data_IF_152811689996
#
_entry.id   IF_152811689996
#
_cell.length_a   1.000
_cell.length_b   1.000
_cell.length_c   1.000
_cell.angle_alpha   90.00
_cell.angle_beta   90.00
_cell.angle_gamma   90.00
#
_symmetry.space_group_name_H-M   'P 1'
#
loop_
_entity.id
_entity.type
_entity.pdbx_description
1 polymer ?
#
# COMPACT_ATOMS: atom_id res chain seq x y z
N UNK A 1 -6.24 14.18 -20.57
CA UNK A 1 -6.55 13.14 -21.93
C UNK A 1 -7.92 12.25 -21.30
N UNK A 2 -8.97 12.09 -22.35
CA UNK A 2 -10.27 12.13 -21.94
C UNK A 2 -10.34 10.36 -22.46
N UNK A 3 -10.64 9.39 -21.87
CA UNK A 3 -10.77 8.14 -22.86
C UNK A 3 -11.93 7.80 -23.08
N UNK A 4 -12.59 7.61 -23.99
CA UNK A 4 -13.84 7.36 -24.66
C UNK A 4 -13.96 5.77 -24.85
N UNK A 5 -15.62 5.72 -24.61
CA UNK A 5 -16.03 3.82 -24.92
C UNK A 5 -16.03 3.14 -23.86
N UNK A 6 -16.20 1.79 -24.01
CA UNK A 6 -16.79 0.81 -22.94
C UNK A 6 -15.14 0.52 -22.11
N UNK A 7 -15.26 0.91 -21.24
CA UNK A 7 -14.24 0.56 -19.94
C UNK A 7 -14.16 -0.54 -19.14
N UNK A 8 -13.17 -1.48 -19.30
CA UNK A 8 -13.27 -3.02 -18.68
C UNK A 8 -12.18 -3.16 -17.60
N UNK A 9 -12.03 -2.80 -16.20
CA UNK A 9 -10.77 -2.96 -15.51
C UNK A 9 -10.72 -4.21 -14.91
N UNK A 10 -9.95 -5.27 -15.14
CA UNK A 10 -9.26 -6.57 -15.20
C UNK A 10 -9.46 -7.03 -13.45
N UNK A 11 -8.44 -5.63 -12.87
CA UNK A 11 -8.28 -5.38 -11.29
C UNK A 11 -9.45 -5.85 -10.10
N UNK A 12 -10.35 -4.66 -11.01
CA UNK A 12 -11.75 -4.50 -10.67
C UNK A 12 -12.69 -5.64 -10.63
N UNK A 13 -12.87 -6.12 -11.90
CA UNK A 13 -13.21 -7.94 -12.46
C UNK A 13 -12.92 -8.47 -11.36
N UNK A 14 -11.45 -8.83 -10.92
CA UNK A 14 -11.00 -10.10 -9.91
C UNK A 14 -11.40 -9.67 -9.06
N UNK A 15 -11.46 -8.47 -8.00
CA UNK A 15 -11.75 -8.31 -7.17
C UNK A 15 -13.42 -8.80 -6.83
N UNK A 16 -14.14 -8.44 -7.76
CA UNK A 16 -15.63 -8.55 -7.24
C UNK A 16 -15.47 -10.17 -7.30
N UNK A 17 -15.00 -10.67 -7.99
CA UNK A 17 -14.99 -11.91 -8.29
C UNK A 17 -14.31 -13.19 -6.81
N UNK A 18 -13.24 -12.32 -6.42
CA UNK A 18 -12.39 -13.06 -5.15
C UNK A 18 -11.97 -11.63 -4.49
N UNK A 19 -12.93 -11.47 -3.73
CA UNK A 19 -12.81 -10.21 -2.20
C UNK A 19 -12.20 -10.59 -1.42
N UNK A 20 -11.72 -12.01 -0.99
CA UNK A 20 -10.58 -11.94 -0.29
C UNK A 20 -8.99 -12.35 -0.74
N UNK A 21 -9.06 -12.25 -1.92
CA UNK A 21 -7.36 -12.18 -2.89
C UNK A 21 -6.65 -10.81 -3.01
N UNK A 22 -5.89 -10.16 -1.96
CA UNK A 22 -4.92 -9.15 -2.12
C UNK A 22 -3.72 -9.09 -3.22
N UNK A 23 -3.76 -9.54 -3.87
CA UNK A 23 -2.96 -9.68 -5.41
C UNK A 23 -3.37 -9.72 -6.57
N UNK A 24 -3.61 -8.53 -7.23
CA UNK A 24 -4.53 -8.26 -8.71
C UNK A 24 -3.52 -7.27 -9.41
N UNK A 25 -2.15 -7.18 -9.23
CA UNK A 25 -1.85 -6.91 -10.56
C UNK A 25 -1.73 -7.49 -11.88
N UNK A 26 -1.68 -7.25 -13.01
CA UNK A 26 -2.00 -7.41 -14.36
C UNK A 26 -1.09 -8.73 -14.26
N UNK A 27 0.03 -8.83 -13.85
CA UNK A 27 1.26 -10.11 -13.80
C UNK A 27 0.82 -11.25 -13.03
N UNK A 28 -0.04 -10.63 -12.07
CA UNK A 28 0.04 -11.41 -11.06
C UNK A 28 -1.72 -12.23 -11.35
N UNK A 29 -2.12 -11.61 -12.26
CA UNK A 29 -3.60 -12.26 -12.71
C UNK A 29 -3.43 -13.06 -13.99
N UNK A 30 -2.21 -12.75 -14.64
CA UNK A 30 -1.91 -13.31 -16.09
C UNK A 30 -0.98 -14.75 -15.83
N UNK A 31 -0.42 -15.12 -14.80
CA UNK A 31 0.15 -15.98 -14.01
C UNK A 31 -0.69 -16.94 -13.69
N UNK A 32 -2.19 -16.85 -12.63
CA UNK A 32 -2.70 -17.13 -12.03
C UNK A 32 -4.07 -17.64 -12.71
N UNK A 33 -4.36 -17.09 -13.99
CA UNK A 33 -5.78 -16.77 -14.42
C UNK A 33 -5.51 -17.38 -15.94
N UNK A 34 -4.62 -17.03 -16.59
CA UNK A 34 -4.14 -17.64 -18.02
C UNK A 34 -3.07 -18.29 -17.91
N UNK A 35 -1.90 -18.49 -17.21
CA UNK A 35 -1.19 -19.40 -16.78
C UNK A 35 0.60 -18.90 -17.64
N UNK A 36 0.34 -17.66 -17.88
CA UNK A 36 1.43 -16.95 -18.44
C UNK A 36 1.93 -15.68 -17.14
N UNK A 37 3.67 -15.63 -17.99
CA UNK A 37 4.35 -14.86 -16.95
C UNK A 37 4.79 -13.69 -17.98
N UNK A 38 4.25 -12.48 -18.22
CA UNK A 38 4.88 -11.56 -18.05
C UNK A 38 6.16 -10.90 -17.96
N UNK A 39 6.56 -10.19 -18.87
CA UNK A 39 8.04 -9.76 -19.12
C UNK A 39 7.96 -8.75 -17.96
N UNK A 40 8.69 -8.95 -16.67
CA UNK A 40 8.47 -7.72 -15.55
C UNK A 40 9.16 -6.36 -16.10
N UNK A 41 8.58 -5.38 -15.21
CA UNK A 41 8.73 -3.97 -15.96
C UNK A 41 10.31 -4.01 -15.18
N UNK A 42 10.94 -4.69 -14.42
CA UNK A 42 12.27 -4.34 -13.68
C UNK A 42 13.20 -5.31 -14.64
N UNK A 43 13.30 -6.01 -15.86
CA UNK A 43 13.90 -6.33 -16.82
C UNK A 43 14.64 -4.89 -17.63
N UNK A 44 13.44 -4.21 -17.74
CA UNK A 44 13.30 -2.99 -18.54
C UNK A 44 14.22 -1.49 -17.83
N UNK A 45 13.71 -1.15 -16.69
CA UNK A 45 14.11 -0.18 -15.68
C UNK A 45 15.24 -0.47 -14.44
N UNK A 46 15.32 -2.05 -14.16
CA UNK A 46 16.18 -2.60 -13.05
C UNK A 46 14.96 -2.24 -11.66
N UNK A 47 15.43 -3.29 -10.61
CA UNK A 47 15.24 -2.90 -9.47
C UNK A 47 14.77 -1.61 -8.80
N UNK A 48 13.85 -0.99 -8.04
CA UNK A 48 13.35 -0.32 -7.33
C UNK A 48 14.70 0.28 -6.21
N UNK A 49 15.04 1.23 -6.56
CA UNK A 49 16.25 1.98 -5.72
C UNK A 49 17.01 3.18 -6.60
N UNK A 50 18.00 3.76 -6.09
CA UNK A 50 18.28 4.76 -6.74
C UNK A 50 19.06 4.87 -8.13
N UNK A 51 19.20 3.86 -8.07
CA UNK A 51 19.77 3.71 -10.03
C UNK A 51 18.82 3.00 -10.74
N UNK A 52 17.12 3.16 -10.46
CA UNK A 52 16.59 2.77 -11.35
C UNK A 52 16.61 3.61 -12.58
N UNK A 53 16.22 2.76 -13.32
CA UNK A 53 15.94 4.07 -14.97
C UNK A 53 14.55 4.31 -15.09
N UNK A 54 14.45 5.10 -16.39
CA UNK A 54 13.40 5.91 -16.45
C UNK A 54 12.60 4.83 -17.51
N UNK A 55 11.46 4.63 -18.19
CA UNK A 55 11.21 4.60 -19.39
C UNK A 55 11.14 5.20 -20.48
N UNK A 56 11.71 6.21 -20.06
CA UNK A 56 12.41 7.68 -20.75
C UNK A 56 13.53 7.02 -21.64
N UNK A 57 14.58 5.83 -20.90
CA UNK A 57 15.75 5.49 -21.33
C UNK A 57 15.69 4.01 -21.81
N UNK A 58 14.35 3.67 -22.24
CA UNK A 58 14.41 2.20 -22.77
C UNK A 58 14.23 2.52 -24.13
N UNK A 59 15.31 1.64 -24.98
CA UNK A 59 14.89 1.68 -26.29
C UNK A 59 13.47 1.79 -26.77
N UNK A 60 13.01 2.02 -27.55
CA UNK A 60 11.75 1.85 -28.21
C UNK A 60 11.11 0.86 -28.75
N UNK A 61 11.87 0.10 -29.30
CA UNK A 61 11.76 -1.54 -29.86
C UNK A 61 11.30 -2.03 -28.36
N UNK A 62 11.79 -2.47 -27.70
CA UNK A 62 11.66 -3.08 -25.89
C UNK A 62 10.73 -2.88 -25.57
N UNK A 63 10.53 -1.29 -25.69
CA UNK A 63 9.13 -0.73 -24.87
C UNK A 63 8.18 -1.29 -25.23
N UNK A 64 8.43 -1.31 -26.52
CA UNK A 64 7.08 -1.56 -27.57
C UNK A 64 6.25 -3.29 -27.87
N UNK A 65 7.15 -3.81 -27.40
CA UNK A 65 7.57 -5.74 -27.05
C UNK A 65 6.43 -5.34 -25.82
N UNK A 66 7.52 -4.87 -24.41
CA UNK A 66 6.41 -4.89 -23.28
C UNK A 66 5.03 -4.26 -23.25
N UNK A 67 5.33 -2.71 -24.00
CA UNK A 67 3.49 -2.49 -23.82
C UNK A 67 2.39 -3.37 -24.89
N UNK A 68 3.21 -3.86 -25.95
CA UNK A 68 2.32 -4.93 -26.69
C UNK A 68 1.70 -5.94 -25.69
N UNK A 69 2.64 -6.61 -25.26
CA UNK A 69 2.46 -7.70 -24.26
C UNK A 69 1.59 -7.16 -22.94
N UNK A 70 1.58 -6.12 -22.37
CA UNK A 70 0.62 -5.56 -21.26
C UNK A 70 -0.56 -5.90 -22.22
N UNK A 71 -1.05 -5.30 -23.49
CA UNK A 71 -2.48 -5.02 -24.12
C UNK A 71 -2.62 -5.89 -24.52
N UNK A 72 -2.09 -7.38 -25.13
CA UNK A 72 -2.77 -8.38 -25.25
C UNK A 72 -3.23 -9.37 -23.85
N UNK A 73 -2.28 -9.57 -22.63
CA UNK A 73 -2.80 -9.67 -21.53
C UNK A 73 -4.09 -9.62 -21.14
N UNK A 74 -3.73 -8.10 -21.22
CA UNK A 74 -5.40 -7.36 -20.68
C UNK A 74 -6.54 -7.56 -20.91
N UNK A 75 -6.64 -7.61 -22.48
CA UNK A 75 -7.50 -7.86 -23.35
C UNK A 75 -7.99 -9.33 -23.05
N UNK A 76 -6.62 -10.03 -22.99
CA UNK A 76 -6.90 -11.66 -22.44
C UNK A 76 -7.69 -12.09 -21.39
N UNK A 77 -7.62 -11.31 -20.43
CA UNK A 77 -8.06 -11.34 -18.83
C UNK A 77 -9.64 -10.23 -19.19
N UNK A 78 -10.01 -9.54 -19.58
CA UNK A 78 -11.23 -9.25 -20.11
C UNK A 78 -12.13 -10.62 -20.38
N UNK A 79 -11.44 -11.44 -21.56
CA UNK A 79 -11.94 -12.38 -22.31
C UNK A 79 -12.38 -13.50 -20.89
N UNK A 80 -11.32 -13.41 -20.12
CA UNK A 80 -11.13 -15.07 -19.16
C UNK A 80 -12.32 -13.77 -18.14
N UNK A 81 -12.34 -12.86 -17.48
CA UNK A 81 -13.49 -12.91 -16.37
C UNK A 81 -14.82 -12.46 -17.17
N UNK A 82 -14.95 -11.68 -17.56
CA UNK A 82 -16.41 -11.41 -18.14
C UNK A 82 -17.67 -12.13 -18.18
N UNK A 83 -17.14 -13.61 -19.13
CA UNK A 83 -17.88 -14.87 -18.71
C UNK A 83 -18.45 -15.15 -17.21
N UNK A 84 -17.09 -15.07 -16.92
CA UNK A 84 -17.28 -15.03 -14.85
C UNK A 84 -17.87 -14.35 -14.06
N UNK A 85 -18.20 -12.98 -14.42
CA UNK A 85 -19.24 -12.15 -13.64
C UNK A 85 -20.17 -12.23 -14.28
N UNK A 86 -20.53 -13.14 -15.51
CA UNK A 86 -22.15 -13.33 -15.77
C UNK A 86 -23.02 -14.51 -15.02
N UNK A 87 -21.60 -15.43 -14.87
CA UNK A 87 -21.99 -16.90 -14.70
C UNK A 87 -22.54 -16.67 -12.71
N UNK A 88 -21.49 -15.66 -12.22
CA UNK A 88 -22.02 -15.93 -10.76
C UNK A 88 -22.83 -14.69 -10.40
N UNK A 89 -23.82 -13.74 -11.56
CA UNK A 89 -24.18 -12.95 -10.90
C UNK A 89 -24.04 -11.83 -10.50
N UNK A 90 -23.00 -11.19 -10.78
CA UNK A 90 -22.11 -9.70 -10.11
C UNK A 90 -21.83 -9.46 -11.61
N UNK A 91 -22.47 -9.74 -12.76
CA UNK A 91 -21.53 -8.13 -13.72
C UNK A 91 -22.73 -7.19 -13.87
N UNK A 92 -23.48 -6.97 -13.27
CA UNK A 92 -24.75 -5.79 -12.88
C UNK A 92 -23.59 -5.03 -12.01
N UNK A 93 -23.25 -5.55 -10.77
CA UNK A 93 -22.56 -4.61 -10.09
C UNK A 93 -21.12 -4.46 -10.22
N UNK A 94 -20.49 -5.18 -11.23
CA UNK A 94 -19.54 -4.36 -12.07
C UNK A 94 -20.09 -3.33 -12.77
N UNK A 95 -20.86 -3.67 -13.83
CA UNK A 95 -20.63 -2.74 -14.89
C UNK A 95 -21.69 -1.37 -14.46
N UNK A 96 -22.29 -1.49 -13.41
CA UNK A 96 -23.54 -0.21 -12.90
C UNK A 96 -22.84 0.62 -11.94
N UNK A 97 -21.77 -0.11 -11.08
CA UNK A 97 -21.83 0.37 -9.93
C UNK A 97 -19.71 0.56 -10.03
N UNK A 98 -19.17 -0.66 -10.17
CA UNK A 98 -17.95 -0.25 -9.48
C UNK A 98 -17.12 0.42 -10.95
N UNK A 99 -17.56 0.08 -12.02
CA UNK A 99 -16.79 0.99 -13.07
C UNK A 99 -17.42 2.44 -13.45
N UNK A 100 -18.32 2.42 -13.22
CA UNK A 100 -18.93 4.58 -12.83
C UNK A 100 -17.78 4.91 -12.13
N UNK A 101 -17.39 4.39 -11.00
CA UNK A 101 -17.23 4.50 -9.79
C UNK A 101 -15.57 4.65 -9.64
N UNK A 102 -14.72 4.32 -10.79
CA UNK A 102 -13.39 3.98 -11.33
C UNK A 102 -13.79 6.45 -11.95
N UNK A 103 -14.74 6.28 -12.69
CA UNK A 103 -14.30 7.87 -12.85
C UNK A 103 -14.73 8.71 -11.99
N UNK A 104 -15.21 8.78 -11.42
CA UNK A 104 -15.55 9.41 -9.68
C UNK A 104 -14.60 9.20 -8.98
N UNK A 105 -13.82 8.44 -8.60
CA UNK A 105 -12.32 8.45 -8.15
C UNK A 105 -11.64 9.01 -8.81
N UNK A 106 -11.14 8.99 -9.88
CA UNK A 106 -10.32 9.36 -10.73
C UNK A 106 -10.53 10.90 -10.76
N UNK A 107 -12.11 11.68 -10.72
CA UNK A 107 -12.12 12.88 -10.36
C UNK A 107 -11.96 13.36 -9.23
N UNK A 108 -11.99 12.39 -8.51
CA UNK A 108 -11.78 13.41 -6.71
C UNK A 108 -10.42 12.91 -6.42
N UNK A 109 -9.44 12.42 -7.22
CA UNK A 109 -7.99 12.32 -6.86
C UNK A 109 -7.11 13.40 -7.61
N UNK A 110 -7.75 13.52 -8.58
CA UNK A 110 -7.34 15.12 -9.59
C UNK A 110 -7.54 16.36 -9.14
N UNK A 111 -9.52 16.08 -8.26
CA UNK A 111 -9.32 17.43 -7.65
C UNK A 111 -8.43 18.17 -5.98
N UNK A 112 -8.60 16.63 -5.50
CA UNK A 112 -7.55 16.78 -4.30
C UNK A 112 -8.13 17.49 -3.42
N UNK A 113 -7.59 17.15 -2.44
CA UNK A 113 -7.46 17.63 -0.90
C UNK A 113 -7.23 19.13 -0.46
N UNK A 114 -8.15 19.60 0.08
CA UNK A 114 -7.71 21.44 0.17
C UNK A 114 -7.31 21.23 1.69
N UNK A 115 -5.61 21.08 2.00
CA UNK A 115 -5.07 21.29 3.36
C UNK A 115 -4.51 22.29 3.87
N UNK A 116 -5.28 23.20 5.34
CA UNK A 116 -4.41 23.87 5.88
C UNK A 116 -3.39 23.50 6.75
N UNK A 117 -2.14 23.42 5.91
CA UNK A 117 -0.86 23.44 6.18
C UNK A 117 -0.34 24.26 7.69
N UNK A 118 -0.88 25.69 7.21
CA UNK A 118 -0.62 26.45 8.49
C UNK A 118 -1.13 25.97 9.70
N UNK A 119 -2.45 25.29 10.32
CA UNK A 119 -3.08 24.64 11.35
C UNK A 119 -2.23 23.40 11.29
N UNK A 120 -1.51 22.47 10.58
CA UNK A 120 -0.93 21.40 10.79
C UNK A 120 0.24 21.61 11.11
N UNK A 121 1.16 23.03 10.60
CA UNK A 121 2.25 23.53 11.24
C UNK A 121 2.27 23.59 13.10
N UNK A 122 1.21 24.43 12.57
CA UNK A 122 1.15 25.14 14.50
C UNK A 122 0.96 24.08 15.46
N UNK A 123 0.20 22.93 14.88
CA UNK A 123 -0.50 21.82 15.48
C UNK A 123 0.69 20.49 15.90
N UNK A 124 1.70 20.85 14.91
CA UNK A 124 2.68 19.92 15.09
C UNK A 124 3.54 20.82 16.02
N UNK A 125 3.77 22.34 16.15
CA UNK A 125 4.88 22.53 17.11
C UNK A 125 4.39 22.19 18.51
N UNK A 126 3.09 22.65 18.97
CA UNK A 126 2.22 22.72 20.12
C UNK A 126 2.40 21.23 20.50
N UNK A 127 2.52 19.95 19.56
CA UNK A 127 2.72 18.57 19.78
C UNK A 127 4.17 18.62 20.42
N UNK A 128 5.02 18.81 19.50
CA UNK A 128 6.82 18.72 19.97
C UNK A 128 6.60 19.25 20.97
N UNK A 129 6.05 20.48 21.54
CA UNK A 129 6.44 21.13 22.90
C UNK A 129 5.91 20.19 24.21
N UNK A 130 4.70 19.99 23.73
CA UNK A 130 3.77 18.45 24.53
C UNK A 130 4.60 17.27 24.92
N UNK A 131 4.90 17.20 23.76
CA UNK A 131 5.98 15.25 23.76
C UNK A 131 7.13 15.62 24.67
N UNK A 132 7.65 17.22 24.48
CA UNK A 132 9.27 17.77 25.29
C UNK A 132 8.96 17.39 27.06
N UNK A 133 8.11 17.87 27.41
CA UNK A 133 7.14 18.13 28.83
C UNK A 133 6.99 16.71 29.01
N UNK A 134 6.74 15.91 28.67
CA UNK A 134 6.52 14.66 28.94
C UNK A 134 7.65 13.92 29.08
N UNK A 135 8.47 13.92 28.04
CA UNK A 135 9.97 13.43 28.08
C UNK A 135 10.89 13.59 29.28
N UNK A 136 10.72 14.63 29.40
CA UNK A 136 11.11 15.57 30.56
C UNK A 136 10.52 14.67 31.95
N UNK A 137 9.91 14.94 31.85
CA UNK A 137 8.82 13.78 33.24
C UNK A 137 9.36 12.58 32.87
N UNK A 138 9.24 12.30 32.26
CA UNK A 138 9.14 10.29 32.23
C UNK A 138 10.74 10.37 32.57
N UNK A 139 11.75 11.01 32.23
CA UNK A 139 13.63 10.59 32.42
C UNK A 139 13.63 11.39 33.91
N UNK A 140 12.77 12.23 34.26
CA UNK A 140 12.65 12.65 35.78
C UNK A 140 12.51 11.81 36.76
N UNK A 141 11.04 10.89 36.61
CA UNK A 141 10.98 9.92 37.26
C UNK A 141 11.33 8.47 36.88
N UNK A 142 11.88 8.60 36.07
CA UNK A 142 13.20 7.17 35.67
C UNK A 142 14.49 7.53 36.26
N UNK A 143 14.57 8.85 36.92
CA UNK A 143 16.32 8.63 37.73
C UNK A 143 17.56 8.87 36.12
N UNK A 144 17.06 8.63 34.76
CA UNK A 144 17.77 8.44 34.18
C UNK A 144 17.49 8.53 32.55
N UNK A 145 18.01 9.28 31.51
CA UNK A 145 17.62 8.92 29.86
C UNK A 145 17.63 7.26 29.18
N UNK A 146 16.73 7.39 28.25
CA UNK A 146 16.92 5.88 27.74
C UNK A 146 15.56 6.26 26.71
N UNK A 147 16.10 5.43 25.44
CA UNK A 147 15.35 5.68 24.47
C UNK A 147 13.89 5.39 24.50
N UNK A 148 13.13 6.00 24.67
CA UNK A 148 11.03 5.79 25.18
C UNK A 148 11.07 5.08 24.04
N UNK A 149 11.16 4.74 22.66
CA UNK A 149 10.47 4.64 21.84
C UNK A 149 11.09 3.37 21.74
N UNK A 150 12.22 2.42 22.64
CA UNK A 150 12.68 1.14 22.34
C UNK A 150 11.61 0.56 23.55
N UNK A 151 11.09 -0.53 23.04
CA UNK A 151 10.08 -1.39 23.88
C UNK A 151 11.01 -2.15 25.31
N UNK A 152 12.07 -2.53 24.78
CA UNK A 152 13.23 -3.25 25.30
C UNK A 152 13.78 -2.41 26.44
N UNK A 153 14.33 -1.05 26.35
CA UNK A 153 14.62 -0.31 27.24
C UNK A 153 13.73 -0.11 27.78
N UNK A 154 12.82 0.49 27.64
CA UNK A 154 11.45 1.09 28.32
C UNK A 154 11.01 -0.26 29.61
N UNK A 155 11.27 -1.11 29.13
CA UNK A 155 11.29 -2.67 30.12
C UNK A 155 11.99 -2.77 30.75
N UNK A 156 13.57 -2.65 30.48
CA UNK A 156 14.59 -2.73 31.49
C UNK A 156 14.28 -1.86 32.51
N UNK A 157 14.13 -0.41 31.97
CA UNK A 157 13.73 0.62 32.98
C UNK A 157 13.17 0.21 34.31
N UNK A 158 11.31 0.29 33.85
CA UNK A 158 10.45 -0.48 34.13
C UNK A 158 10.62 -1.36 35.31
N UNK A 159 11.01 -2.36 34.89
CA UNK A 159 11.09 -3.79 35.86
C UNK A 159 12.54 -3.93 36.31
N UNK A 160 13.49 -3.62 35.91
CA UNK A 160 14.93 -3.91 36.55
C UNK A 160 15.10 -2.71 37.33
N UNK A 161 14.98 -1.25 36.76
CA UNK A 161 15.33 -0.27 37.29
C UNK A 161 14.43 0.14 38.22
N UNK A 162 12.95 0.64 38.17
CA UNK A 162 12.28 0.97 38.88
C UNK A 162 11.59 -0.03 39.59
N UNK A 163 11.60 -1.49 39.22
CA UNK A 163 11.12 -2.34 39.91
C UNK A 163 9.29 -2.36 39.96
N UNK A 164 8.84 -1.67 39.42
CA UNK A 164 7.50 -1.38 39.64
C UNK A 164 6.09 -2.61 39.57
N UNK A 165 6.79 -3.95 39.16
CA UNK A 165 6.43 -5.16 39.18
C UNK A 165 7.02 -6.62 39.73
N UNK A 166 6.72 -7.20 40.96
CA UNK A 166 7.36 -8.42 41.24
C UNK A 166 7.17 -9.80 40.21
N UNK A 167 6.47 -9.86 39.00
CA UNK A 167 6.33 -10.56 38.57
C UNK A 167 5.98 -10.02 36.73
N UNK A 168 6.69 -9.23 36.03
CA UNK A 168 6.74 -8.84 35.00
C UNK A 168 6.42 -9.94 33.70
N UNK A 169 5.32 -9.61 33.04
CA UNK A 169 5.12 -10.28 31.86
C UNK A 169 6.08 -10.43 30.71
N UNK A 170 6.45 -11.34 30.29
CA UNK A 170 7.50 -11.45 29.41
C UNK A 170 7.37 -12.11 27.94
N UNK A 171 7.29 -11.85 26.83
CA UNK A 171 7.23 -11.83 25.18
C UNK A 171 7.81 -13.58 24.80
N UNK A 172 7.08 -14.19 24.07
CA UNK A 172 7.99 -15.66 23.90
C UNK A 172 9.43 -15.82 23.40
N UNK A 173 9.96 -14.70 23.12
CA UNK A 173 11.71 -13.87 23.29
C UNK A 173 12.13 -13.64 23.92
N UNK A 174 11.65 -13.90 25.28
CA UNK A 174 12.11 -13.03 26.58
C UNK A 174 12.26 -11.18 26.99
N UNK A 175 11.70 -11.21 26.13
CA UNK A 175 11.82 -9.91 26.32
C UNK A 175 10.64 -9.36 26.99
N UNK A 176 10.78 -8.09 28.04
CA UNK A 176 9.16 -7.52 28.79
C UNK A 176 8.42 -7.19 27.98
N UNK A 177 6.97 -7.66 27.92
CA UNK A 177 5.76 -6.94 27.32
C UNK A 177 5.48 -5.68 28.17
N UNK A 178 5.42 -4.69 27.57
CA UNK A 178 5.77 -3.20 27.81
C UNK A 178 4.11 -2.25 26.90
#
# INVERSE_FOLDING_TARGET
VRVKGPLFDTMVAHYILHPDNNRRSMDVLAENELGYSPMPITELIGKKGKDQKSMRDVEVAIACEYACEDTDITLQLKAYFEPKLKSENVYALFKDVEMPLITVLADMEEEGVNLDAKLLTDYSVKLGEEIDQIEAKIYEEAGMKFLISSPKQVGEVLFDHLKISAKPKKTKTGQYAT
#
